data_IF_462719371080
#
_entry.id   IF_462719371080
#
_cell.length_a   1.000
_cell.length_b   1.000
_cell.length_c   1.000
_cell.angle_alpha   90.00
_cell.angle_beta   90.00
_cell.angle_gamma   90.00
#
_symmetry.space_group_name_H-M   'P 1'
#
loop_
_entity.id
_entity.type
_entity.pdbx_description
1 polymer ?
#
# COMPACT_ATOMS: atom_id res chain seq x y z
N UNK A 1 -18.25 -10.93 7.16
CA UNK A 1 -17.37 -11.76 7.17
C UNK A 1 -16.94 -11.67 8.31
N UNK A 2 -16.45 -10.86 8.97
CA UNK A 2 -15.56 -10.58 10.34
C UNK A 2 -16.48 -11.50 11.15
N UNK A 3 -17.84 -11.47 11.53
CA UNK A 3 -19.21 -11.89 12.74
C UNK A 3 -19.27 -13.38 12.33
N UNK A 4 -18.68 -13.82 10.82
CA UNK A 4 -18.80 -15.08 10.90
C UNK A 4 -17.78 -16.19 11.27
N UNK A 5 -16.90 -15.47 11.61
CA UNK A 5 -15.40 -16.07 11.92
C UNK A 5 -14.55 -16.27 10.83
N UNK A 6 -13.30 -15.07 10.59
CA UNK A 6 -11.70 -15.21 9.59
C UNK A 6 -11.32 -16.40 9.83
N UNK A 7 -11.84 -17.07 8.11
CA UNK A 7 -10.55 -18.75 7.93
C UNK A 7 -10.07 -18.55 6.91
N UNK A 8 -9.58 -19.62 6.41
CA UNK A 8 -9.35 -19.60 5.03
C UNK A 8 -10.04 -19.89 3.77
N UNK A 9 -11.46 -20.97 4.16
CA UNK A 9 -12.12 -21.48 3.31
C UNK A 9 -13.25 -20.56 3.04
N UNK A 10 -13.59 -19.13 4.12
CA UNK A 10 -14.50 -18.15 3.70
C UNK A 10 -14.45 -17.64 2.71
N UNK A 11 -15.57 -17.83 1.99
CA UNK A 11 -15.49 -17.01 0.53
C UNK A 11 -15.92 -15.39 0.86
N UNK A 12 -15.26 -14.87 0.46
CA UNK A 12 -15.44 -13.39 0.69
C UNK A 12 -16.91 -12.60 -0.26
N UNK A 13 -18.20 -12.19 0.88
CA UNK A 13 -19.19 -11.89 0.70
C UNK A 13 -19.24 -10.16 1.19
N UNK A 14 -19.05 -10.09 2.29
CA UNK A 14 -18.93 -8.25 2.49
C UNK A 14 -17.67 -7.97 3.66
N UNK A 15 -16.66 -7.56 2.87
CA UNK A 15 -15.19 -7.65 3.07
C UNK A 15 -15.01 -6.50 3.66
N UNK A 16 -14.79 -6.03 5.03
CA UNK A 16 -14.39 -4.64 5.60
C UNK A 16 -12.96 -5.25 5.74
N UNK A 17 -12.74 -3.53 5.49
CA UNK A 17 -11.19 -3.05 5.59
C UNK A 17 -10.94 -3.04 6.45
N UNK A 18 -11.09 -3.31 7.86
CA UNK A 18 -10.91 -3.02 9.61
C UNK A 18 -9.15 -3.70 10.04
N UNK A 19 -9.27 -3.33 11.28
CA UNK A 19 -7.77 -3.98 11.68
C UNK A 19 -7.87 -6.09 11.71
N UNK A 20 -8.77 -5.75 11.99
CA UNK A 20 -9.46 -7.87 12.14
C UNK A 20 -9.14 -8.24 11.18
N UNK A 21 -9.71 -8.40 10.25
CA UNK A 21 -9.26 -8.46 8.72
C UNK A 21 -7.98 -7.99 8.60
N UNK A 22 -7.74 -7.29 8.40
CA UNK A 22 -6.00 -7.32 8.31
C UNK A 22 -4.59 -7.84 8.90
N UNK A 23 -4.94 -7.85 10.22
CA UNK A 23 -4.06 -8.95 11.41
C UNK A 23 -4.69 -10.33 10.90
N UNK A 24 -5.71 -10.78 10.61
CA UNK A 24 -5.89 -11.70 10.15
C UNK A 24 -5.20 -12.67 9.10
N UNK A 25 -5.01 -11.49 8.00
CA UNK A 25 -4.82 -11.76 6.47
C UNK A 25 -2.84 -11.64 6.74
N UNK A 26 -2.62 -11.07 7.53
CA UNK A 26 -1.04 -10.94 8.25
C UNK A 26 -0.45 -12.17 9.02
N UNK A 27 -1.19 -12.42 9.74
CA UNK A 27 -1.03 -13.72 10.37
C UNK A 27 -0.66 -14.91 9.72
N UNK A 28 -1.93 -15.28 8.78
CA UNK A 28 -2.05 -16.23 7.95
C UNK A 28 -0.47 -16.09 6.83
N UNK A 29 -0.63 -15.17 6.69
CA UNK A 29 0.91 -14.91 5.84
C UNK A 29 2.28 -14.87 6.06
N UNK A 30 2.48 -14.58 7.61
CA UNK A 30 3.72 -15.20 8.50
C UNK A 30 3.76 -16.96 8.55
N UNK A 31 2.55 -17.15 8.78
CA UNK A 31 2.53 -18.48 9.05
C UNK A 31 2.63 -19.36 8.09
N UNK A 32 2.15 -18.88 6.76
CA UNK A 32 2.73 -19.51 5.18
C UNK A 32 4.23 -18.71 4.77
N UNK A 33 4.58 -17.41 4.69
CA UNK A 33 5.59 -17.63 4.37
C UNK A 33 6.28 -16.46 5.59
N UNK A 34 7.15 -16.95 6.45
CA UNK A 34 7.34 -16.17 7.37
C UNK A 34 8.96 -14.93 7.08
N UNK A 35 9.32 -15.36 6.03
CA UNK A 35 9.94 -14.12 5.03
C UNK A 35 9.08 -12.97 5.12
N UNK A 36 7.92 -12.64 4.50
CA UNK A 36 7.01 -11.95 3.86
C UNK A 36 7.10 -10.69 4.69
N UNK A 37 7.23 -9.35 4.53
CA UNK A 37 7.34 -7.92 4.94
C UNK A 37 6.83 -7.57 4.66
N UNK A 38 5.21 -6.13 4.75
CA UNK A 38 4.66 -5.54 4.47
C UNK A 38 5.50 -4.75 3.51
N UNK A 39 4.62 -4.61 2.19
CA UNK A 39 5.27 -3.49 1.62
C UNK A 39 4.42 -2.21 1.16
N UNK A 40 5.00 -0.79 0.78
CA UNK A 40 4.27 -0.23 0.53
C UNK A 40 3.26 -0.27 -0.50
N UNK A 41 2.25 0.08 -0.73
CA UNK A 41 1.33 -0.18 -1.84
C UNK A 41 0.28 -1.36 -2.27
N UNK A 42 1.07 -2.62 -0.90
CA UNK A 42 0.19 -4.11 -1.38
C UNK A 42 -1.18 -3.97 -1.04
N UNK A 43 -1.79 -3.29 -0.18
CA UNK A 43 -3.00 -2.92 0.41
C UNK A 43 -3.64 -2.50 -0.78
N UNK A 44 -3.56 -1.36 -1.07
CA UNK A 44 -4.19 -0.95 -2.45
C UNK A 44 -4.15 -1.70 -3.36
N UNK A 45 -2.94 -2.28 -3.99
CA UNK A 45 -3.30 -3.53 -4.91
C UNK A 45 -4.36 -4.50 -4.41
N UNK A 46 -4.02 -5.57 -3.31
CA UNK A 46 -4.79 -6.43 -2.82
C UNK A 46 -6.31 -5.71 -2.78
N UNK A 47 -6.73 -4.56 -2.26
CA UNK A 47 -8.41 -4.08 -2.94
C UNK A 47 -8.65 -3.94 -3.88
N UNK A 48 -7.77 -3.92 -4.77
CA UNK A 48 -8.16 -3.56 -6.50
C UNK A 48 -8.15 -5.24 -6.97
N UNK A 49 -7.46 -5.74 -6.24
CA UNK A 49 -7.75 -7.23 -7.03
C UNK A 49 -8.54 -7.87 -6.57
N UNK A 50 -8.89 -7.72 -5.12
CA UNK A 50 -10.25 -8.04 -4.47
C UNK A 50 -11.42 -7.56 -5.63
N UNK A 51 -11.64 -6.26 -5.69
CA UNK A 51 -12.75 -5.64 -5.92
C UNK A 51 -12.58 -6.04 -7.46
N UNK A 52 -11.57 -6.45 -8.39
CA UNK A 52 -11.96 -6.83 -10.17
C UNK A 52 -12.33 -8.07 -9.88
N UNK A 53 -12.19 -9.24 -8.57
CA UNK A 53 -12.66 -10.63 -9.12
C UNK A 53 -13.97 -10.52 -8.59
N UNK A 54 -14.64 -9.41 -7.57
CA UNK A 54 -16.13 -9.33 -7.41
C UNK A 54 -16.53 -8.74 -8.27
N UNK A 55 -16.16 -8.21 -9.13
CA UNK A 55 -16.93 -6.70 -10.48
C UNK A 55 -16.91 -9.00 -11.41
N UNK A 56 -15.95 -9.19 -11.56
CA UNK A 56 -16.15 -10.16 -12.44
C UNK A 56 -16.85 -11.51 -12.35
N UNK A 57 -17.53 -11.28 -11.04
CA UNK A 57 -18.60 -12.46 -10.37
C UNK A 57 -17.71 -13.43 -10.02
N UNK A 58 -16.60 -13.55 -9.45
CA UNK A 58 -15.44 -14.52 -8.80
C UNK A 58 -15.48 -13.84 -7.33
N UNK A 59 -16.12 -14.85 -6.55
CA UNK A 59 -15.97 -14.66 -4.98
C UNK A 59 -14.82 -15.08 -4.56
N UNK A 60 -13.72 -14.60 -4.28
CA UNK A 60 -12.29 -15.31 -4.23
C UNK A 60 -12.30 -15.89 -2.34
N UNK A 61 -11.39 -16.17 -1.82
CA UNK A 61 -12.19 -17.23 -0.26
C UNK A 61 -10.79 -15.98 0.07
N UNK A 62 -10.59 -16.10 1.89
CA UNK A 62 -9.83 -14.99 2.55
C UNK A 62 -8.64 -16.03 2.30
N UNK A 63 -8.31 -17.56 1.96
CA UNK A 63 -7.20 -18.12 1.55
C UNK A 63 -6.57 -17.50 0.05
N UNK A 64 -7.08 -17.44 -0.40
CA UNK A 64 -6.59 -16.74 -2.11
C UNK A 64 -6.47 -15.12 -1.98
N UNK A 65 -6.73 -14.66 -0.77
CA UNK A 65 -6.40 -12.93 -0.51
C UNK A 65 -5.05 -13.49 0.21
N UNK A 66 -5.19 -14.19 0.89
CA UNK A 66 -3.58 -14.24 1.74
C UNK A 66 -2.63 -14.75 0.58
N UNK A 67 -2.82 -15.37 -0.55
CA UNK A 67 -2.15 -16.39 -1.23
C UNK A 67 -1.52 -14.67 -2.26
N UNK A 68 -2.34 -13.73 -2.49
CA UNK A 68 -2.45 -12.84 -3.51
C UNK A 68 -1.60 -11.78 -2.77
N UNK A 69 -1.70 -11.83 -0.84
CA UNK A 69 -1.06 -10.61 -0.42
C UNK A 69 0.11 -11.07 -0.36
N UNK A 70 0.51 -12.63 -0.66
CA UNK A 70 2.02 -13.01 -0.06
C UNK A 70 2.95 -12.80 -1.66
N UNK A 71 1.87 -12.92 -2.45
CA UNK A 71 2.43 -12.92 -3.96
C UNK A 71 3.22 -11.21 -4.20
N UNK A 72 2.18 -10.55 -3.63
CA UNK A 72 2.19 -9.07 -3.57
C UNK A 72 3.62 -8.44 -2.98
N UNK A 73 3.43 -8.89 -2.12
CA UNK A 73 4.82 -9.07 -0.68
C UNK A 73 6.33 -9.48 -1.72
N UNK A 74 5.90 -10.16 -2.16
CA UNK A 74 7.25 -10.91 -3.05
C UNK A 74 7.94 -10.57 -4.08
N UNK A 75 7.02 -9.42 -5.28
CA UNK A 75 7.34 -8.65 -5.83
C UNK A 75 8.36 -7.21 -5.63
N UNK A 76 9.49 -7.62 -6.73
CA UNK A 76 10.41 -6.50 -6.60
C UNK A 76 10.16 -5.14 -6.20
N UNK A 77 9.28 -4.70 -7.60
CA UNK A 77 8.33 -3.61 -8.27
C UNK A 77 7.22 -3.70 -7.69
N UNK A 78 6.61 -2.58 -7.78
CA UNK A 78 5.47 -1.74 -8.33
C UNK A 78 5.16 -1.14 -9.72
N UNK A 79 4.40 -1.47 -10.55
CA UNK A 79 4.26 -0.28 -11.77
C UNK A 79 4.05 0.78 -10.51
N UNK A 80 4.12 1.82 -11.49
CA UNK A 80 3.84 3.45 -11.45
C UNK A 80 2.28 3.84 -11.34
N UNK A 81 1.26 3.72 -9.92
CA UNK A 81 -0.07 4.04 -10.23
C UNK A 81 -0.37 5.15 -10.95
N UNK A 82 -1.55 5.74 -12.13
CA UNK A 82 -1.66 6.76 -12.78
C UNK A 82 -2.00 7.77 -11.90
N UNK A 83 -1.77 9.10 -12.31
CA UNK A 83 -1.97 10.56 -11.37
C UNK A 83 -1.59 10.27 -9.93
N UNK A 84 -1.07 11.44 -8.95
CA UNK A 84 -0.82 11.87 -7.67
C UNK A 84 -1.12 11.15 -6.76
N UNK A 85 -0.99 10.08 -6.45
CA UNK A 85 -1.64 9.22 -5.54
C UNK A 85 -0.11 9.36 -4.77
N UNK A 86 -0.38 9.20 -3.22
CA UNK A 86 0.32 9.02 -2.03
C UNK A 86 1.50 7.83 -1.77
N UNK A 87 0.73 6.74 -2.85
CA UNK A 87 1.42 5.36 -2.45
C UNK A 87 2.66 5.59 -3.19
N UNK A 88 2.57 5.84 -4.35
CA UNK A 88 3.99 6.28 -5.39
C UNK A 88 4.97 7.14 -4.57
N UNK A 89 4.15 8.62 -4.15
CA UNK A 89 5.36 9.47 -3.09
C UNK A 89 5.90 9.09 -2.35
N UNK A 90 5.30 7.87 -1.55
CA UNK A 90 6.20 7.06 -0.57
C UNK A 90 6.73 6.08 -0.79
N UNK A 91 6.53 5.56 -1.78
CA UNK A 91 7.64 4.65 -2.74
C UNK A 91 8.62 4.88 -2.89
N UNK A 92 8.68 6.29 -3.51
CA UNK A 92 9.68 7.05 -4.21
C UNK A 92 10.69 7.61 -3.40
N UNK A 93 10.19 8.15 -2.06
CA UNK A 93 10.42 8.51 -0.99
C UNK A 93 11.38 7.82 -0.72
N UNK A 94 10.89 6.40 -0.13
CA UNK A 94 11.56 5.35 0.56
C UNK A 94 12.47 4.87 0.02
N UNK A 95 12.37 4.99 -1.43
CA UNK A 95 13.72 3.99 -2.27
C UNK A 95 14.66 5.12 -3.03
N UNK A 96 14.49 6.56 -2.69
CA UNK A 96 15.64 7.38 -2.45
C UNK A 96 16.53 7.68 -1.63
N UNK A 97 16.42 6.95 0.01
CA UNK A 97 17.12 6.95 0.70
C UNK A 97 16.32 5.80 1.61
N UNK A 98 17.65 4.62 1.83
CA UNK A 98 17.27 3.42 3.15
C UNK A 98 17.01 3.69 4.49
N UNK A 99 17.73 4.89 4.79
CA UNK A 99 17.58 5.97 6.30
C UNK A 99 16.51 6.64 6.84
N UNK A 100 15.87 6.70 5.49
CA UNK A 100 14.31 7.79 5.47
C UNK A 100 13.65 6.75 5.87
N UNK A 101 12.50 6.90 7.07
CA UNK A 101 11.36 6.27 8.03
C UNK A 101 10.31 6.63 7.12
N UNK A 102 8.90 5.83 7.09
CA UNK A 102 7.87 5.90 6.42
C UNK A 102 7.34 6.77 7.02
N UNK A 103 7.39 7.58 8.36
CA UNK A 103 6.85 8.78 9.16
C UNK A 103 7.31 9.85 8.50
N UNK A 104 8.49 9.87 7.93
CA UNK A 104 9.52 10.83 7.53
C UNK A 104 8.51 10.84 6.03
N UNK A 105 8.37 10.05 5.19
CA UNK A 105 7.45 9.96 4.05
C UNK A 105 5.83 10.70 4.23
N UNK A 106 5.11 10.59 5.19
CA UNK A 106 4.06 11.19 5.38
C UNK A 106 4.17 12.16 5.66
N UNK A 107 5.18 13.01 6.70
CA UNK A 107 5.22 14.67 7.02
C UNK A 107 5.42 15.12 5.48
N UNK A 108 6.27 14.76 4.74
CA UNK A 108 6.66 15.31 3.36
C UNK A 108 5.49 15.00 2.48
N UNK A 109 4.82 14.05 2.40
CA UNK A 109 3.46 13.99 1.86
C UNK A 109 2.55 15.26 2.05
N UNK A 110 2.98 15.69 3.96
CA UNK A 110 1.87 16.26 4.10
C UNK A 110 2.23 17.60 3.53
N UNK A 111 3.38 17.65 3.62
CA UNK A 111 4.09 19.71 3.37
C UNK A 111 3.74 19.64 2.28
N UNK A 112 3.67 18.63 1.04
CA UNK A 112 3.41 18.45 -0.39
C UNK A 112 2.24 19.17 -0.73
N UNK A 113 1.33 18.68 0.42
CA UNK A 113 -0.34 18.94 -0.05
C UNK A 113 -0.33 20.30 -0.20
N UNK A 114 0.08 21.16 0.75
CA UNK A 114 -0.08 22.23 1.02
C UNK A 114 0.66 23.47 -0.46
N UNK A 115 1.82 22.62 -1.37
CA UNK A 115 2.23 23.41 -2.03
C UNK A 115 1.60 22.99 -3.62
N UNK A 116 1.35 24.66 -4.31
CA UNK A 116 0.86 24.31 -5.63
C UNK A 116 2.10 23.76 -6.42
N UNK A 117 1.93 22.38 -6.42
CA UNK A 117 2.80 21.86 -7.54
C UNK A 117 2.45 20.23 -7.76
N UNK A 118 2.83 19.78 -8.66
CA UNK A 118 2.75 18.22 -9.10
C UNK A 118 2.61 17.40 -7.82
N UNK A 119 1.53 16.83 -7.68
CA UNK A 119 1.89 16.08 -6.17
C UNK A 119 2.80 14.30 -6.52
N UNK A 120 4.07 14.62 -6.30
CA UNK A 120 4.81 13.78 -7.16
C UNK A 120 6.40 13.69 -6.02
N UNK A 121 7.22 13.31 -6.05
CA UNK A 121 8.51 13.03 -5.13
C UNK A 121 9.39 14.12 -5.56
N UNK A 122 9.68 14.15 -6.93
CA UNK A 122 10.42 15.00 -7.80
C UNK A 122 10.21 16.37 -7.96
N UNK A 123 9.10 16.75 -7.76
CA UNK A 123 8.14 18.16 -7.52
C UNK A 123 8.47 18.32 -6.23
N UNK A 124 8.06 17.65 -5.03
CA UNK A 124 8.28 17.99 -3.52
C UNK A 124 9.88 18.32 -3.37
N UNK A 125 10.96 17.42 -4.00
CA UNK A 125 12.72 17.54 -4.16
C UNK A 125 12.84 19.59 -4.60
N UNK A 126 12.01 19.21 -5.82
CA UNK A 126 12.70 20.65 -6.65
C UNK A 126 11.75 21.86 -5.57
N UNK A 127 10.78 21.94 -5.53
CA UNK A 127 9.55 23.18 -4.06
C UNK A 127 10.72 23.19 -3.39
N UNK A 128 11.05 22.36 -2.21
CA UNK A 128 12.24 22.39 -0.97
C UNK A 128 13.95 22.87 -1.83
N UNK A 129 14.13 22.34 -2.57
CA UNK A 129 15.66 22.75 -3.15
C UNK A 129 15.62 24.50 -3.66
N UNK A 130 14.22 25.01 -4.18
CA UNK A 130 13.74 26.58 -4.60
C UNK A 130 13.67 27.85 -3.24
N UNK A 131 12.74 26.51 -2.42
CA UNK A 131 12.99 27.16 -0.57
C UNK A 131 14.33 27.45 0.05
N UNK A 132 14.98 26.43 -0.30
CA UNK A 132 16.73 26.86 0.65
C UNK A 132 17.22 27.76 -0.47
N UNK A 133 17.06 28.17 -1.51
CA UNK A 133 17.81 28.91 -2.28
C UNK A 133 17.33 30.56 -2.16
N UNK A 134 16.16 30.72 -1.73
CA UNK A 134 15.55 32.14 -1.41
C UNK A 134 15.87 32.30 -0.07
N UNK A 135 16.13 32.01 1.06
CA UNK A 135 16.65 31.78 2.33
C UNK A 135 17.92 32.16 2.34
N UNK A 136 18.70 32.44 1.05
CA UNK A 136 19.37 32.86 1.55
C UNK A 136 20.32 33.94 0.75
#
# INVERSE_FOLDING_TARGET
DVERGLNLKLRIENYTSNRETKDFIVEQAHLMAPEVREKSGVWYRLNRWREGRTTSGTHPTYGDLVRRYIALNKMERFEKIPHGRYINFVAEFLAADKRVTRAEAIAAWTELKELDVPKDYASWVKARAKRKGKSR
#
